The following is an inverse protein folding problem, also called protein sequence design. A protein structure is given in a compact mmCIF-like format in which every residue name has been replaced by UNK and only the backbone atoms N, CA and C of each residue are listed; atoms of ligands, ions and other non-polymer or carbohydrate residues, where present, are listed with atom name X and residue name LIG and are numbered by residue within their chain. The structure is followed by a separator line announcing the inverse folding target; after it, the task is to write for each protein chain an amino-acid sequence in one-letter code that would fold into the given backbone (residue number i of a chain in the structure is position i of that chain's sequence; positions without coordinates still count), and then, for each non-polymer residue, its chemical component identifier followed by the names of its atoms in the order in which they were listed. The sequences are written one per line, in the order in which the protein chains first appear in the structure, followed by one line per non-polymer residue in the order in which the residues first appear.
data_IF_986968524527
#
_entry.id   IF_986968524527
#
_cell.length_a   1.000
_cell.length_b   1.000
_cell.length_c   1.000
_cell.angle_alpha   90.00
_cell.angle_beta   90.00
_cell.angle_gamma   90.00
#
_symmetry.space_group_name_H-M   'P 1'
#
loop_
_entity.id
_entity.type
_entity.pdbx_description
1 polymer ?
#
# COMPACT_ATOMS: atom_id res chain seq x y z
N UNK A 1 60.56 22.44 -30.64
CA UNK A 1 59.37 22.35 -28.64
C UNK A 1 58.45 22.31 -28.90
N UNK A 2 57.88 20.76 -29.24
CA UNK A 2 56.37 20.50 -29.30
C UNK A 2 55.58 20.53 -27.91
N UNK A 3 54.24 21.63 -28.07
CA UNK A 3 53.84 21.43 -26.72
C UNK A 3 53.03 20.52 -27.37
N UNK A 4 52.48 19.75 -26.06
CA UNK A 4 51.81 18.92 -25.90
C UNK A 4 50.54 19.48 -24.81
N UNK A 5 49.29 19.41 -25.38
CA UNK A 5 48.07 19.95 -24.80
C UNK A 5 47.35 18.82 -24.35
N UNK A 6 47.30 18.23 -23.12
CA UNK A 6 46.73 17.40 -22.41
C UNK A 6 44.92 17.84 -22.38
N UNK A 7 44.17 17.21 -22.73
CA UNK A 7 42.43 17.77 -22.56
C UNK A 7 42.13 16.62 -21.46
N UNK A 8 42.30 16.96 -20.53
CA UNK A 8 41.55 16.18 -18.93
C UNK A 8 39.63 16.35 -19.57
N UNK A 9 38.89 15.64 -20.49
CA UNK A 9 37.43 16.21 -20.18
C UNK A 9 37.45 14.64 -18.80
N UNK A 10 36.65 15.62 -18.03
CA UNK A 10 35.74 15.00 -16.72
C UNK A 10 34.73 14.84 -17.59
N UNK A 11 34.33 13.57 -17.46
CA UNK A 11 32.87 12.90 -17.26
C UNK A 11 32.12 12.94 -16.06
N UNK A 12 31.03 13.85 -16.19
CA UNK A 12 30.94 13.94 -14.90
C UNK A 12 28.72 12.72 -15.18
N UNK A 13 29.56 11.47 -14.68
CA UNK A 13 28.02 10.39 -14.48
C UNK A 13 27.26 11.22 -13.91
N UNK A 14 26.23 11.84 -14.29
CA UNK A 14 25.11 12.35 -13.50
C UNK A 14 24.19 10.72 -13.13
N UNK A 15 24.04 10.51 -11.99
CA UNK A 15 23.51 9.21 -11.24
C UNK A 15 21.88 9.59 -11.14
N UNK A 16 20.65 9.80 -11.99
CA UNK A 16 19.61 9.59 -12.03
C UNK A 16 19.13 8.49 -11.09
N UNK A 17 19.02 8.76 -9.83
CA UNK A 17 18.15 8.10 -8.88
C UNK A 17 17.04 7.60 -9.75
N UNK A 18 16.09 6.81 -9.81
CA UNK A 18 14.84 6.35 -10.31
C UNK A 18 14.00 6.33 -9.25
N UNK A 19 12.74 7.12 -8.84
CA UNK A 19 11.94 7.71 -7.53
C UNK A 19 10.54 6.93 -8.23
N UNK A 20 10.61 6.16 -7.34
CA UNK A 20 9.33 5.08 -7.53
C UNK A 20 7.97 5.95 -6.86
N UNK A 21 7.32 6.83 -7.88
CA UNK A 21 6.19 7.90 -7.53
C UNK A 21 4.76 7.59 -8.25
N UNK A 22 3.86 7.14 -7.07
CA UNK A 22 2.53 6.84 -7.51
C UNK A 22 2.34 7.41 -6.91
N UNK A 23 0.62 8.42 -7.45
CA UNK A 23 -0.09 9.32 -6.82
C UNK A 23 -1.79 9.05 -7.35
N UNK A 24 -2.26 9.19 -6.64
CA UNK A 24 -3.84 9.02 -6.94
C UNK A 24 -4.27 10.86 -6.87
N UNK A 25 -4.76 10.88 -7.68
CA UNK A 25 -4.75 12.33 -7.83
C UNK A 25 -6.53 12.85 -7.10
N UNK A 26 -6.61 14.15 -7.33
CA UNK A 26 -7.21 14.71 -6.76
C UNK A 26 -9.24 14.17 -7.26
N UNK A 27 -10.23 14.03 -6.76
CA UNK A 27 -11.64 14.10 -7.39
C UNK A 27 -11.99 12.60 -8.15
N UNK A 28 -10.67 11.62 -8.35
CA UNK A 28 -10.35 10.32 -8.88
C UNK A 28 -12.21 9.48 -8.06
N UNK A 29 -12.06 9.54 -7.51
CA UNK A 29 -13.46 8.87 -6.55
C UNK A 29 -14.26 9.38 -5.95
N UNK A 30 -14.73 10.93 -6.16
CA UNK A 30 -15.44 12.17 -5.46
C UNK A 30 -16.88 11.08 -5.93
N UNK A 31 -17.84 11.24 -5.19
CA UNK A 31 -19.64 10.85 -4.85
C UNK A 31 -19.13 9.25 -5.35
N UNK A 32 -18.64 8.70 -5.46
CA UNK A 32 -18.17 7.01 -5.83
C UNK A 32 -19.52 6.63 -4.80
N UNK A 33 -20.08 5.42 -5.04
CA UNK A 33 -20.30 4.72 -4.01
C UNK A 33 -20.42 3.49 -3.87
N UNK A 34 -20.50 2.36 -3.35
CA UNK A 34 -20.27 1.00 -3.30
C UNK A 34 -19.02 0.51 -2.47
N UNK A 35 -18.69 -0.42 -3.38
CA UNK A 35 -17.03 -1.18 -2.61
C UNK A 35 -15.97 -0.62 -3.66
N UNK A 36 -15.14 0.00 -2.59
CA UNK A 36 -14.29 0.86 -3.84
C UNK A 36 -12.84 0.52 -2.82
N UNK A 37 -11.99 -0.19 -4.01
CA UNK A 37 -10.72 -0.64 -3.35
C UNK A 37 -9.74 0.20 -4.28
N UNK A 38 -8.78 0.26 -3.80
CA UNK A 38 -7.68 1.10 -3.78
C UNK A 38 -6.28 0.68 -3.41
N UNK A 39 -5.26 -0.07 -4.18
CA UNK A 39 -3.59 -0.52 -3.88
C UNK A 39 -2.79 0.46 -4.54
N UNK A 40 -2.04 1.35 -3.68
CA UNK A 40 -0.97 1.73 -4.41
C UNK A 40 0.53 1.59 -4.01
N UNK A 41 1.23 1.10 -4.57
CA UNK A 41 2.24 0.76 -4.72
C UNK A 41 3.68 1.60 -5.17
N UNK A 42 4.08 1.95 -4.06
CA UNK A 42 5.70 2.63 -5.35
C UNK A 42 7.02 1.74 -4.81
N UNK A 43 8.01 1.00 -5.33
CA UNK A 43 8.68 0.35 -5.02
C UNK A 43 8.28 -1.10 -5.59
N UNK A 44 9.13 -2.20 -4.99
CA UNK A 44 8.56 -3.65 -5.70
C UNK A 44 8.69 -4.85 -4.67
N UNK A 45 8.12 -5.66 -5.13
CA UNK A 45 7.90 -6.63 -4.33
C UNK A 45 6.89 -6.86 -3.64
N UNK A 46 5.55 -5.46 -3.79
CA UNK A 46 4.68 -4.92 -2.81
C UNK A 46 3.19 -6.09 -3.25
N UNK A 47 2.68 -6.52 -1.83
CA UNK A 47 1.41 -7.53 -1.97
C UNK A 47 1.10 -6.80 -1.35
N UNK A 48 -0.58 -6.17 -1.87
CA UNK A 48 -1.59 -5.64 -1.25
C UNK A 48 -2.83 -5.98 -1.91
N UNK A 49 -3.58 -6.44 -1.05
CA UNK A 49 -4.97 -7.14 -1.61
C UNK A 49 -6.21 -5.86 -0.30
N UNK A 50 -7.51 -6.00 -1.33
CA UNK A 50 -8.79 -5.82 -0.42
C UNK A 50 -10.36 -6.19 -1.02
N UNK A 51 -10.38 -6.81 0.24
CA UNK A 51 -11.69 -7.52 0.39
C UNK A 51 -12.54 -7.38 0.80
N UNK A 52 -13.97 -7.78 0.41
CA UNK A 52 -14.79 -7.48 0.62
C UNK A 52 -15.92 -8.53 0.28
N UNK A 53 -16.51 -9.04 1.90
CA UNK A 53 -17.44 -10.14 1.86
C UNK A 53 -18.61 -9.95 2.17
N UNK A 54 -19.27 -10.49 1.11
CA UNK A 54 -20.77 -10.39 1.74
C UNK A 54 -21.56 -11.79 1.82
N UNK A 55 -21.78 -12.39 2.91
CA UNK A 55 -23.08 -14.11 2.95
C UNK A 55 -24.43 -13.53 3.46
N UNK A 56 -25.19 -13.67 3.23
CA UNK A 56 -26.43 -13.35 3.04
C UNK A 56 -27.20 -14.84 4.12
N UNK A 57 -26.25 -15.83 3.90
CA UNK A 57 -26.63 -17.38 4.55
C UNK A 57 -25.57 -17.90 5.80
N UNK A 58 -24.52 -16.72 5.86
CA UNK A 58 -23.55 -17.06 7.07
C UNK A 58 -22.53 -18.16 6.75
N UNK A 59 -22.65 -18.70 5.44
CA UNK A 59 -21.62 -19.44 4.87
C UNK A 59 -20.24 -18.95 3.97
N UNK A 60 -19.12 -18.73 4.14
CA UNK A 60 -17.69 -18.03 3.72
C UNK A 60 -16.77 -19.03 3.84
N UNK A 61 -15.79 -18.58 3.20
CA UNK A 61 -14.36 -19.11 3.25
C UNK A 61 -13.47 -18.19 2.80
N UNK A 62 -12.58 -17.76 3.52
CA UNK A 62 -11.58 -16.25 2.84
C UNK A 62 -10.43 -17.27 3.52
N UNK A 63 -9.90 -17.38 2.84
CA UNK A 63 -8.05 -17.39 2.73
C UNK A 63 -7.38 -16.43 1.89
N UNK A 64 -5.94 -15.96 2.77
CA UNK A 64 -5.19 -15.04 2.44
C UNK A 64 -3.62 -15.54 2.44
N UNK A 65 -3.60 -15.97 1.65
CA UNK A 65 -1.92 -16.31 1.27
C UNK A 65 -1.13 -15.20 0.75
N UNK A 66 -0.23 -15.11 1.75
CA UNK A 66 0.74 -14.15 0.70
C UNK A 66 2.12 -14.23 1.19
N UNK A 67 3.09 -14.14 0.33
CA UNK A 67 4.32 -14.13 -0.04
C UNK A 67 4.67 -13.13 -0.55
N UNK A 68 5.93 -12.40 0.17
CA UNK A 68 6.63 -11.06 -0.19
C UNK A 68 8.35 -11.39 -0.02
N UNK A 69 8.92 -11.37 -0.91
CA UNK A 69 10.66 -10.88 -1.15
C UNK A 69 11.43 -10.73 -1.41
N UNK A 70 11.85 -9.70 -0.71
CA UNK A 70 13.24 -8.67 -1.18
C UNK A 70 14.46 -9.12 -1.11
N UNK A 71 15.18 -8.72 -1.84
CA UNK A 71 16.82 -8.72 -1.82
C UNK A 71 17.54 -7.37 -1.55
N UNK A 72 16.63 -6.62 -2.28
CA UNK A 72 16.79 -5.00 -2.09
C UNK A 72 16.32 -4.07 -1.43
N UNK A 73 16.90 -2.71 -1.13
CA UNK A 73 16.83 -1.89 0.01
C UNK A 73 16.04 -0.51 -1.38
N UNK A 74 14.47 -0.53 -0.76
CA UNK A 74 14.11 0.72 -1.76
C UNK A 74 14.91 2.09 -1.61
N UNK A 75 15.49 2.88 -2.41
CA UNK A 75 16.68 4.04 -2.05
C UNK A 75 15.55 5.43 -1.44
N UNK A 76 14.28 5.44 -2.72
CA UNK A 76 13.77 6.61 -2.52
C UNK A 76 12.33 6.06 -3.23
N UNK A 77 11.19 5.67 -2.87
CA UNK A 77 9.74 6.10 -2.99
C UNK A 77 8.79 6.70 -2.57
N UNK A 78 7.93 6.57 -2.90
CA UNK A 78 6.68 7.32 -2.75
C UNK A 78 5.39 6.94 -3.36
N UNK A 79 4.19 7.02 -1.98
CA UNK A 79 2.86 6.50 -2.40
C UNK A 79 1.86 7.82 -1.84
N UNK A 80 1.21 8.27 -2.57
CA UNK A 80 0.48 8.90 -1.99
C UNK A 80 -0.95 9.06 -2.49
N UNK A 81 -2.14 9.99 -1.81
CA UNK A 81 -3.35 10.22 -1.75
C UNK A 81 -3.90 11.41 -1.73
N UNK A 82 -4.14 12.62 -2.84
CA UNK A 82 -3.92 13.41 -2.62
C UNK A 82 -5.59 14.37 -2.51
N UNK A 83 -5.80 15.24 -2.28
CA UNK A 83 -7.02 16.11 -1.67
C UNK A 83 -8.12 15.75 -2.26
N UNK A 84 -9.42 15.88 -1.92
CA UNK A 84 -10.65 15.41 -2.63
C UNK A 84 -10.88 14.04 -3.59
N UNK A 85 -9.77 13.10 -2.84
CA UNK A 85 -9.19 12.13 -3.93
C UNK A 85 -11.02 10.98 -3.35
N UNK A 86 -11.60 10.94 -2.33
CA UNK A 86 -12.76 10.57 -1.88
C UNK A 86 -13.96 11.35 -1.36
N UNK A 87 -13.86 12.63 -2.17
CA UNK A 87 -15.51 13.75 -1.88
C UNK A 87 -16.29 12.99 -1.59
N UNK A 88 -17.21 13.65 -0.51
CA UNK A 88 -18.23 12.30 -0.54
C UNK A 88 -18.50 10.64 -1.20
N UNK A 89 -17.71 10.31 -0.69
CA UNK A 89 -17.59 9.02 -1.42
C UNK A 89 -18.46 8.38 -0.20
N UNK A 90 -19.07 7.04 -0.69
CA UNK A 90 -20.11 6.35 0.29
C UNK A 90 -19.57 5.10 0.14
N UNK A 91 -19.51 3.69 1.36
CA UNK A 91 -19.90 2.63 1.23
C UNK A 91 -18.66 2.02 2.07
N UNK A 92 -18.15 0.97 1.37
CA UNK A 92 -16.88 0.44 1.81
C UNK A 92 -15.68 1.16 0.91
N UNK A 93 -14.61 1.30 1.74
CA UNK A 93 -13.14 2.41 1.04
C UNK A 93 -12.06 1.39 1.51
N UNK A 94 -11.78 1.42 0.81
CA UNK A 94 -10.39 0.28 1.09
C UNK A 94 -8.83 0.70 0.46
N UNK A 95 -8.33 1.46 1.11
CA UNK A 95 -6.90 1.98 0.49
C UNK A 95 -5.80 1.24 1.29
N UNK A 96 -4.89 0.69 0.49
CA UNK A 96 -3.43 0.56 0.54
C UNK A 96 -2.21 1.36 -0.19
N UNK A 97 -1.27 1.90 0.45
CA UNK A 97 -0.81 2.84 0.27
C UNK A 97 0.99 2.00 1.07
N UNK A 98 1.46 1.84 -0.35
CA UNK A 98 3.20 1.42 0.22
C UNK A 98 4.07 1.98 -0.29
N UNK A 99 5.04 2.22 0.61
CA UNK A 99 6.44 2.97 -0.27
C UNK A 99 7.65 2.30 0.56
N UNK A 100 8.33 1.70 -0.57
CA UNK A 100 9.48 0.98 -0.27
C UNK A 100 9.29 -1.04 -0.91
N UNK A 101 10.02 -1.58 -0.19
CA UNK A 101 9.98 -3.06 -1.20
C UNK A 101 9.73 -4.33 0.08
N UNK A 102 8.90 -5.11 -0.59
CA UNK A 102 8.38 -6.22 -0.06
C UNK A 102 7.13 -6.18 1.29
N UNK A 103 6.66 -5.39 1.18
CA UNK A 103 5.65 -4.83 2.12
C UNK A 103 4.45 -5.60 1.60
N UNK A 104 3.50 -5.75 3.16
CA UNK A 104 2.24 -7.06 2.55
C UNK A 104 1.19 -6.36 3.83
N UNK A 105 -0.06 -5.55 2.63
CA UNK A 105 -1.07 -4.49 3.43
C UNK A 105 -2.45 -5.74 2.67
N UNK A 106 -3.39 -5.84 4.03
CA UNK A 106 -4.29 -6.81 3.70
C UNK A 106 -5.44 -5.89 4.29
N UNK A 107 -6.73 -5.66 3.75
CA UNK A 107 -7.87 -4.55 4.10
C UNK A 107 -9.10 -5.69 3.72
N UNK A 108 -9.70 -6.10 4.92
CA UNK A 108 -10.87 -7.64 4.81
C UNK A 108 -12.04 -6.68 5.25
N UNK A 109 -13.25 -6.76 4.98
CA UNK A 109 -14.43 -6.14 5.48
C UNK A 109 -15.49 -7.37 5.24
N UNK A 110 -16.24 -7.87 6.18
CA UNK A 110 -17.17 -9.07 6.00
C UNK A 110 -18.52 -9.07 6.92
N UNK A 111 -19.34 -9.08 6.03
CA UNK A 111 -21.22 -8.46 6.48
C UNK A 111 -21.56 -9.69 6.61
N UNK A 112 -21.79 -11.16 6.97
CA UNK A 112 -22.24 -12.04 7.89
C UNK A 112 -23.47 -11.96 9.03
N UNK A 113 -24.39 -12.66 8.77
CA UNK A 113 -25.81 -13.31 9.57
C UNK A 113 -24.91 -13.93 10.65
N UNK A 114 -24.06 -14.33 10.77
CA UNK A 114 -23.05 -15.31 11.77
C UNK A 114 -22.30 -14.38 12.59
N UNK A 115 -22.06 -14.55 13.97
CA UNK A 115 -21.48 -13.80 14.85
C UNK A 115 -19.77 -14.49 15.12
N UNK A 116 -19.79 -15.90 14.51
CA UNK A 116 -18.46 -16.27 14.37
C UNK A 116 -17.87 -16.53 12.99
N UNK A 117 -16.74 -15.94 13.17
CA UNK A 117 -16.19 -15.91 11.59
C UNK A 117 -15.07 -17.30 12.13
N UNK A 118 -15.44 -17.94 10.86
CA UNK A 118 -13.94 -19.16 10.54
C UNK A 118 -13.10 -18.65 9.80
N UNK A 119 -12.32 -18.24 10.28
CA UNK A 119 -11.18 -17.65 9.85
C UNK A 119 -10.31 -18.96 9.47
N UNK A 120 -10.32 -19.46 8.29
CA UNK A 120 -9.84 -20.89 7.53
C UNK A 120 -8.21 -20.07 8.01
N UNK A 121 -7.36 -19.59 6.77
CA UNK A 121 -6.01 -19.28 7.37
C UNK A 121 -5.75 -18.41 6.78
N UNK A 122 -5.39 -17.30 7.41
CA UNK A 122 -4.43 -16.04 6.89
C UNK A 122 -2.53 -15.95 7.37
N UNK A 123 -2.14 -16.59 6.35
CA UNK A 123 -0.89 -16.74 6.28
C UNK A 123 -0.01 -15.17 5.56
N UNK A 124 0.47 -14.74 6.56
CA UNK A 124 1.49 -13.62 5.84
C UNK A 124 2.45 -13.53 6.48
N UNK A 125 3.22 -14.43 5.36
CA UNK A 125 5.03 -14.43 5.78
C UNK A 125 5.69 -13.50 4.64
N UNK A 126 6.47 -12.55 5.28
CA UNK A 126 7.47 -11.73 5.14
C UNK A 126 8.47 -12.25 4.85
N UNK A 127 9.34 -12.64 3.98
CA UNK A 127 10.99 -12.86 4.72
C UNK A 127 12.04 -11.95 4.10
N UNK A 128 12.62 -10.93 5.57
CA UNK A 128 13.46 -10.23 5.15
C UNK A 128 14.45 -10.87 4.95
N UNK A 129 15.71 -10.37 3.95
CA UNK A 129 17.02 -10.91 3.57
C UNK A 129 17.99 -10.22 4.92
N UNK A 130 18.39 -10.65 5.39
CA UNK A 130 19.31 -10.51 6.53
C UNK A 130 20.16 -9.16 6.05
N UNK A 131 20.28 -7.90 6.48
CA UNK A 131 20.90 -7.03 5.76
C UNK A 131 21.98 -6.70 7.33
N UNK A 132 23.62 -6.91 6.50
CA UNK A 132 24.58 -6.27 7.87
C UNK A 132 24.61 -4.76 6.80
N UNK A 133 24.17 -4.07 7.96
CA UNK A 133 23.85 -2.55 8.22
C UNK A 133 25.18 -2.02 7.88
N UNK A 134 25.56 -1.82 6.84
CA UNK A 134 26.54 -1.16 6.68
C UNK A 134 26.83 0.10 5.10
N UNK A 135 25.63 0.33 5.01
CA UNK A 135 25.30 1.57 3.72
C UNK A 135 24.51 2.90 4.91
N UNK A 136 24.82 3.34 5.27
CA UNK A 136 24.03 4.90 5.83
C UNK A 136 23.51 5.37 4.65
N UNK A 137 22.70 4.73 3.52
CA UNK A 137 21.82 5.36 2.34
C UNK A 137 20.62 5.78 3.14
N UNK A 138 20.90 7.36 2.96
CA UNK A 138 19.22 8.11 3.30
C UNK A 138 17.99 7.29 2.71
N UNK A 139 17.33 6.48 3.40
CA UNK A 139 15.62 6.26 2.71
C UNK A 139 15.12 6.90 2.81
N UNK A 140 14.67 7.91 1.33
CA UNK A 140 13.65 8.97 1.04
C UNK A 140 12.00 8.51 1.10
N UNK A 141 11.86 7.63 1.82
CA UNK A 141 10.45 6.49 1.97
C UNK A 141 9.17 7.65 2.19
N UNK A 142 8.30 7.69 1.64
CA UNK A 142 7.03 8.21 1.72
C UNK A 142 5.71 7.57 1.54
N UNK A 143 4.75 7.70 2.60
CA UNK A 143 3.25 7.69 2.54
C UNK A 143 2.50 8.25 2.51
N UNK A 144 2.01 9.50 1.83
CA UNK A 144 1.04 10.46 2.56
C UNK A 144 -0.39 10.08 2.21
N UNK A 145 -1.38 10.51 2.85
CA UNK A 145 -2.54 10.93 2.55
C UNK A 145 -3.40 12.35 3.38
N UNK A 146 -3.30 12.83 2.14
CA UNK A 146 -4.11 14.15 2.04
C UNK A 146 -5.45 14.34 3.34
N UNK A 147 -5.14 15.22 4.30
CA UNK A 147 -5.93 15.65 5.55
C UNK A 147 -7.28 15.75 4.71
N UNK A 148 -7.64 16.25 3.40
CA UNK A 148 -8.98 16.22 2.76
C UNK A 148 -9.54 15.46 2.01
N UNK A 149 -8.46 14.15 2.01
CA UNK A 149 -8.71 13.04 0.82
C UNK A 149 -10.19 12.50 1.17
N UNK A 150 -10.64 12.65 2.36
CA UNK A 150 -12.02 11.81 2.58
C UNK A 150 -13.12 13.00 3.21
N UNK A 151 -13.07 13.86 2.72
CA UNK A 151 -14.03 14.97 3.33
C UNK A 151 -15.47 14.11 2.59
N UNK A 152 -16.16 14.68 4.09
CA UNK A 152 -17.76 13.79 3.96
C UNK A 152 -17.55 12.45 3.51
N UNK A 153 -16.82 11.50 3.54
CA UNK A 153 -16.91 10.15 3.11
C UNK A 153 -17.58 9.57 3.87
N UNK A 154 -17.99 8.65 3.64
CA UNK A 154 -19.08 7.88 4.82
C UNK A 154 -19.19 6.33 4.38
N UNK A 155 -18.90 5.37 5.86
CA UNK A 155 -19.64 4.03 5.59
C UNK A 155 -18.74 3.56 6.29
N UNK A 156 -17.60 2.24 5.84
CA UNK A 156 -16.82 1.51 6.07
C UNK A 156 -15.21 1.73 5.66
N UNK A 157 -14.70 2.60 6.28
CA UNK A 157 -13.27 3.09 5.88
C UNK A 157 -11.90 2.36 5.98
N UNK A 158 -11.31 1.62 5.51
CA UNK A 158 -9.99 0.79 6.07
C UNK A 158 -8.89 1.48 4.98
N UNK A 159 -7.40 2.24 6.13
CA UNK A 159 -6.54 2.64 5.57
C UNK A 159 -5.39 1.95 6.01
N UNK A 160 -4.74 1.62 5.12
CA UNK A 160 -3.04 1.01 5.91
C UNK A 160 -1.85 1.71 4.80
N UNK A 161 -1.07 2.02 5.57
CA UNK A 161 -0.03 2.95 5.08
C UNK A 161 1.69 2.49 5.49
N UNK A 162 2.12 2.09 4.75
CA UNK A 162 3.37 1.61 5.02
C UNK A 162 4.54 2.04 4.30
N UNK A 163 5.43 2.96 5.23
CA UNK A 163 7.07 3.03 4.08
C UNK A 163 8.02 2.09 5.33
N UNK A 164 8.85 1.61 4.35
CA UNK A 164 9.55 1.05 4.71
C UNK A 164 10.08 -0.88 4.21
N UNK A 165 10.77 -1.23 4.44
CA UNK A 165 11.06 -2.91 3.77
C UNK A 165 10.54 -4.08 4.69
N UNK A 166 10.00 -5.34 4.10
CA UNK A 166 9.42 -6.40 4.59
C UNK A 166 8.28 -6.25 5.55
N UNK A 167 7.71 -4.89 5.54
CA UNK A 167 6.31 -4.45 6.94
C UNK A 167 5.00 -5.53 6.20
N UNK A 168 4.81 -5.86 7.53
CA UNK A 168 3.02 -6.38 7.07
C UNK A 168 1.73 -5.34 8.00
N UNK A 169 1.03 -5.08 7.46
CA UNK A 169 -0.19 -4.64 8.01
C UNK A 169 -1.51 -5.70 7.76
N UNK A 170 -2.46 -5.65 8.39
CA UNK A 170 -3.74 -5.71 8.03
C UNK A 170 -4.94 -5.36 8.87
N UNK A 171 -6.12 -4.74 8.30
CA UNK A 171 -6.98 -4.33 8.76
C UNK A 171 -8.14 -5.18 8.75
N UNK A 172 -9.02 -5.69 9.47
CA UNK A 172 -9.99 -6.59 9.09
C UNK A 172 -11.29 -6.11 10.39
N UNK A 173 -12.35 -5.60 9.79
CA UNK A 173 -13.60 -5.12 9.96
C UNK A 173 -14.92 -6.28 9.90
N UNK A 174 -15.66 -6.68 10.45
CA UNK A 174 -16.82 -7.61 11.24
C UNK A 174 -18.16 -7.61 11.32
N UNK A 175 -18.55 -7.59 10.78
CA UNK A 175 -20.08 -7.32 11.05
C UNK A 175 -21.22 -7.99 10.98
N UNK A 176 -21.99 -8.45 12.33
CA UNK A 176 -23.05 -9.35 11.68
C UNK A 176 -24.15 -8.58 11.33
N UNK A 177 -24.72 -9.39 10.02
CA UNK A 177 -26.13 -8.87 9.78
C UNK A 177 -27.15 -9.21 10.36
N UNK A 178 -27.43 -9.94 11.04
CA UNK A 178 -28.43 -10.50 12.17
C UNK A 178 -28.60 -9.54 13.37
N UNK A 179 -29.67 -8.70 13.16
CA UNK A 179 -30.06 -7.76 14.34
C UNK A 179 -31.17 -8.84 15.29
N UNK A 180 -30.73 -9.09 16.55
CA UNK A 180 -32.00 -9.36 17.32
C UNK A 180 -32.81 -8.86 18.04
#
# INVERSE_FOLDING_TARGET
MQKVILIITSLFSLQLSAQDLVTLGPSTFQGAEGAIAVNIAAGEHNVQSSNFVYSAQGDYELTIISSSQSSEIASSASASIESGAFDNAGGYISANLAAGNSNQQHNTVIFSPESEVNWDTVDLSAQRASWSDTDSSTQNLNVELSPQALTNASGVIQISQIAGTGNTARNTFQMPTTIN
#
